data_IF_016016591710
#
_entry.id   IF_016016591710
#
_cell.length_a   1.000
_cell.length_b   1.000
_cell.length_c   1.000
_cell.angle_alpha   90.00
_cell.angle_beta   90.00
_cell.angle_gamma   90.00
#
_symmetry.space_group_name_H-M   'P 1'
#
loop_
_entity.id
_entity.type
_entity.pdbx_description
1 polymer ?
#
# COMPACT_ATOMS: atom_id res chain seq x y z
N UNK A 1 4.32 -13.71 -14.74
CA UNK A 1 4.22 -13.29 -13.28
C UNK A 1 4.63 -14.51 -12.14
N UNK A 2 5.43 -14.34 -11.34
CA UNK A 2 5.17 -15.46 -10.32
C UNK A 2 4.07 -15.15 -9.52
N UNK A 3 3.10 -16.04 -9.02
CA UNK A 3 1.66 -15.77 -7.99
C UNK A 3 2.59 -15.75 -6.85
N UNK A 4 2.32 -14.40 -6.74
CA UNK A 4 1.96 -13.75 -4.84
C UNK A 4 0.84 -13.51 -4.32
N UNK A 5 0.71 -14.17 -2.92
CA UNK A 5 -0.52 -14.06 -2.07
C UNK A 5 -0.80 -12.41 -1.38
N UNK A 6 -1.84 -12.28 -1.56
CA UNK A 6 -1.85 -11.04 -0.08
C UNK A 6 -2.33 -11.23 0.97
N UNK A 7 -1.89 -10.96 1.84
CA UNK A 7 -1.72 -11.33 3.38
C UNK A 7 -2.87 -11.05 4.06
N UNK A 8 -3.47 -12.20 4.44
CA UNK A 8 -4.99 -12.23 4.51
C UNK A 8 -5.39 -11.88 6.11
N UNK A 9 -4.46 -12.62 7.03
CA UNK A 9 -4.33 -12.54 8.29
C UNK A 9 -4.05 -11.51 9.45
N UNK A 10 -5.47 -10.65 9.75
CA UNK A 10 -4.70 -9.64 10.65
C UNK A 10 -3.76 -9.30 12.05
N UNK A 11 -3.36 -10.58 12.21
CA UNK A 11 -2.70 -10.96 13.19
C UNK A 11 -1.34 -10.71 12.74
N UNK A 12 -0.94 -11.94 11.29
CA UNK A 12 0.11 -11.07 10.48
C UNK A 12 0.31 -9.81 10.10
N UNK A 13 -0.73 -9.13 9.64
CA UNK A 13 -0.46 -8.19 9.05
C UNK A 13 0.16 -7.19 10.55
N UNK A 14 -0.29 -7.15 11.44
CA UNK A 14 0.28 -6.20 12.75
C UNK A 14 1.46 -6.71 13.22
N UNK A 15 2.18 -8.11 12.81
CA UNK A 15 3.29 -8.60 13.34
C UNK A 15 3.95 -8.07 12.42
N UNK A 16 3.84 -7.96 11.13
CA UNK A 16 4.77 -7.03 9.91
C UNK A 16 5.11 -5.86 9.99
N UNK A 17 3.67 -5.03 10.83
CA UNK A 17 4.41 -3.69 11.01
C UNK A 17 5.13 -3.71 12.26
N UNK A 18 5.20 -4.73 12.74
CA UNK A 18 6.06 -4.22 14.16
C UNK A 18 7.11 -4.68 14.06
N UNK A 19 7.39 -5.94 12.73
CA UNK A 19 9.11 -6.67 13.07
C UNK A 19 9.34 -5.16 11.68
N UNK A 20 8.74 -4.50 11.16
CA UNK A 20 9.24 -3.16 9.92
C UNK A 20 9.65 -2.31 10.71
N UNK A 21 9.08 -1.96 11.45
CA UNK A 21 9.18 -0.87 12.65
C UNK A 21 10.67 -0.82 13.92
N UNK A 22 11.25 -2.08 13.57
CA UNK A 22 12.48 -1.86 14.32
C UNK A 22 12.77 -2.03 13.61
N UNK A 23 13.42 -2.05 12.03
CA UNK A 23 14.12 -1.73 11.53
C UNK A 23 14.40 -0.53 10.90
N UNK A 24 13.31 0.19 10.31
CA UNK A 24 12.85 1.50 10.20
C UNK A 24 11.44 2.31 9.80
N UNK A 25 10.92 3.82 10.49
CA UNK A 25 9.94 3.87 10.49
C UNK A 25 9.59 4.33 8.66
N UNK A 26 10.53 4.42 7.86
CA UNK A 26 10.95 4.47 6.00
C UNK A 26 9.92 3.07 5.98
N UNK A 27 10.49 1.67 6.44
CA UNK A 27 10.21 0.27 5.82
C UNK A 27 8.47 0.03 6.31
N UNK A 28 8.12 0.19 7.57
CA UNK A 28 6.83 0.67 7.92
C UNK A 28 5.77 1.72 7.18
N UNK A 29 6.32 2.62 7.11
CA UNK A 29 5.22 3.62 6.22
C UNK A 29 5.54 2.88 4.62
N UNK A 30 6.66 2.62 4.36
CA UNK A 30 6.51 1.52 2.83
C UNK A 30 5.01 0.62 2.63
N UNK A 31 5.22 0.14 3.77
CA UNK A 31 4.56 -1.32 3.98
C UNK A 31 3.05 -0.60 3.96
N UNK A 32 2.55 -0.02 5.21
CA UNK A 32 1.58 0.94 5.46
C UNK A 32 0.88 1.87 4.16
N UNK A 33 1.55 2.27 3.89
CA UNK A 33 0.75 2.98 2.48
C UNK A 33 1.08 2.25 1.22
N UNK A 34 1.65 1.00 0.86
CA UNK A 34 1.15 -0.19 0.48
C UNK A 34 -0.31 -1.27 0.69
N UNK A 35 -0.38 -1.34 1.83
CA UNK A 35 -1.30 -1.88 2.00
C UNK A 35 -2.89 -1.30 1.86
N UNK A 36 -2.65 0.36 2.38
CA UNK A 36 -3.92 0.81 2.33
C UNK A 36 -4.45 1.88 1.45
N UNK A 37 -3.58 1.58 0.13
CA UNK A 37 -3.87 2.95 -0.45
C UNK A 37 -3.91 1.96 -1.97
N UNK A 38 -2.94 0.88 -1.78
CA UNK A 38 -3.33 -0.25 -3.31
C UNK A 38 -2.53 0.30 -4.64
N UNK A 39 -1.78 1.77 -4.48
CA UNK A 39 -0.90 2.15 -5.47
C UNK A 39 0.05 0.95 -5.80
N UNK A 40 0.71 1.24 -6.69
CA UNK A 40 1.22 0.88 -7.66
C UNK A 40 3.01 0.55 -6.81
N UNK A 41 3.70 -0.42 -6.53
CA UNK A 41 4.95 -0.31 -6.16
C UNK A 41 6.02 0.59 -7.13
N UNK A 42 5.85 0.61 -8.16
CA UNK A 42 6.92 1.82 -8.95
C UNK A 42 6.30 3.36 -8.47
N UNK A 43 4.77 3.32 -8.45
CA UNK A 43 4.99 4.94 -7.89
C UNK A 43 4.80 4.90 -6.86
N UNK A 44 4.44 4.23 -5.56
CA UNK A 44 4.76 4.03 -4.47
C UNK A 44 6.19 4.63 -3.94
N UNK A 45 6.85 4.03 -4.57
CA UNK A 45 8.38 4.24 -4.33
C UNK A 45 8.82 5.65 -5.41
N UNK A 46 8.60 6.04 -6.05
CA UNK A 46 8.85 7.19 -6.64
C UNK A 46 7.96 8.76 -6.22
N UNK A 47 7.07 8.65 -4.74
CA UNK A 47 6.66 9.67 -4.13
C UNK A 47 7.53 10.35 -3.58
N UNK A 48 7.57 11.99 -3.60
CA UNK A 48 8.02 12.29 -3.20
C UNK A 48 7.45 13.36 -1.64
N UNK A 49 7.94 14.08 -0.54
CA UNK A 49 7.62 14.78 0.41
C UNK A 49 6.15 15.43 0.44
N UNK A 50 6.60 16.28 -0.77
CA UNK A 50 5.45 17.56 -1.51
C UNK A 50 4.22 16.21 -1.55
N UNK A 51 4.15 15.28 -2.31
CA UNK A 51 2.83 14.38 -2.44
C UNK A 51 2.17 14.16 -1.48
N UNK A 52 2.64 14.06 0.03
CA UNK A 52 2.03 13.35 1.12
C UNK A 52 1.96 14.27 1.90
N UNK A 53 2.63 15.49 1.88
CA UNK A 53 3.11 16.30 3.20
C UNK A 53 2.79 17.98 2.68
N UNK A 54 1.83 18.65 3.66
CA UNK A 54 1.96 20.22 2.98
C UNK A 54 3.05 21.33 4.10
N UNK A 55 3.90 20.89 4.58
CA UNK A 55 4.85 21.16 6.04
C UNK A 55 4.22 21.40 7.04
N UNK A 56 2.62 21.01 7.38
CA UNK A 56 2.69 20.69 8.71
C UNK A 56 1.89 19.57 9.00
N UNK A 57 1.10 19.02 8.40
CA UNK A 57 0.51 17.69 8.22
C UNK A 57 0.48 17.10 7.01
N UNK A 58 -0.05 15.58 7.33
CA UNK A 58 -0.31 15.01 6.22
C UNK A 58 -1.47 14.84 5.75
N UNK A 59 -1.03 15.56 4.45
CA UNK A 59 -2.34 15.64 3.49
C UNK A 59 -3.60 14.48 3.72
N UNK A 60 -4.62 15.19 3.26
CA UNK A 60 -5.85 13.90 3.33
C UNK A 60 -6.04 13.34 1.95
N UNK A 61 -5.83 13.33 0.91
CA UNK A 61 -5.23 13.00 -0.25
C UNK A 61 -4.13 12.93 -0.91
N UNK A 62 -3.74 11.63 -1.51
CA UNK A 62 -2.45 11.94 -2.94
C UNK A 62 -3.15 11.39 -3.94
N UNK A 63 -2.09 12.62 -4.91
CA UNK A 63 -2.69 12.74 -6.33
C UNK A 63 -1.63 12.13 -7.16
N UNK A 64 -2.26 11.49 -7.86
CA UNK A 64 -1.03 10.27 -8.83
C UNK A 64 -1.51 10.64 -10.50
N UNK A 65 -0.62 11.28 -11.16
CA UNK A 65 -1.39 10.83 -12.60
C UNK A 65 -0.60 9.88 -13.30
N UNK A 66 -1.98 9.38 -13.99
CA UNK A 66 -1.45 7.90 -14.69
C UNK A 66 -0.27 8.32 -16.06
N UNK A 67 0.42 8.30 -16.17
CA UNK A 67 1.18 8.57 -17.42
C UNK A 67 0.64 8.64 -18.89
N UNK A 68 0.20 7.42 -18.90
CA UNK A 68 -0.82 6.72 -19.96
C UNK A 68 -1.97 7.32 -20.67
N UNK A 69 -2.82 7.24 -19.76
CA UNK A 69 -4.30 7.94 -19.48
C UNK A 69 -4.49 9.48 -19.34
N UNK A 70 -3.19 10.39 -18.71
CA UNK A 70 -3.64 11.32 -18.21
C UNK A 70 -4.29 11.81 -16.86
N UNK A 71 -5.44 10.99 -16.83
CA UNK A 71 -5.98 10.85 -15.51
C UNK A 71 -5.26 11.24 -14.62
N UNK A 72 -5.58 12.01 -13.48
CA UNK A 72 -5.31 12.06 -11.83
C UNK A 72 -6.66 10.99 -11.10
N UNK A 73 -5.62 10.12 -10.27
CA UNK A 73 -6.32 9.45 -9.40
C UNK A 73 -5.97 10.10 -8.10
N UNK A 74 -6.82 10.42 -6.83
CA UNK A 74 -6.51 10.24 -5.37
C UNK A 74 -6.84 9.25 -5.14
N UNK A 75 -5.83 8.76 -4.12
CA UNK A 75 -5.86 8.30 -2.78
C UNK A 75 -6.03 8.47 -1.34
N UNK A 76 -6.90 7.98 -0.96
CA UNK A 76 -6.88 8.60 0.67
C UNK A 76 -6.14 7.79 1.42
N UNK A 77 -5.23 8.91 1.89
CA UNK A 77 -4.54 8.92 3.11
C UNK A 77 -4.61 9.09 4.75
N UNK A 78 -5.36 7.67 4.83
CA UNK A 78 -6.12 7.64 6.23
C UNK A 78 -5.48 8.19 7.63
N UNK A 79 -5.87 8.14 9.14
CA UNK A 79 -5.52 8.20 9.58
C UNK A 79 -4.38 8.06 10.58
N UNK A 80 -4.65 6.40 10.27
CA UNK A 80 -3.20 5.23 10.45
C UNK A 80 -1.77 5.85 9.28
N UNK A 81 -2.15 6.22 7.94
CA UNK A 81 -1.13 6.86 7.62
C UNK A 81 -0.48 8.40 8.00
N UNK A 82 -1.47 9.00 8.50
CA UNK A 82 -0.91 10.41 8.88
C UNK A 82 0.00 10.23 9.58
N UNK A 83 -0.49 9.37 10.96
CA UNK A 83 0.19 8.97 11.80
C UNK A 83 1.97 8.99 11.85
N UNK A 84 1.96 7.58 11.14
CA UNK A 84 3.41 7.55 10.56
C UNK A 84 3.90 8.32 10.10
N UNK A 85 3.40 9.01 8.63
CA UNK A 85 3.70 9.91 8.15
C UNK A 85 4.53 11.36 8.86
N UNK A 86 3.64 11.70 9.91
CA UNK A 86 3.69 12.54 10.80
C UNK A 86 5.34 12.30 11.73
N UNK A 87 5.06 10.67 11.51
CA UNK A 87 6.32 10.42 12.78
C UNK A 87 7.73 10.27 11.96
N UNK A 88 7.70 10.06 10.75
CA UNK A 88 8.67 10.00 9.68
C UNK A 88 9.22 11.00 9.32
N UNK A 89 8.17 12.26 9.02
CA UNK A 89 8.39 13.88 8.80
C UNK A 89 9.03 14.67 9.91
N UNK A 90 8.48 14.62 10.63
CA UNK A 90 8.85 15.70 12.28
C UNK A 90 10.21 15.51 12.40
N UNK A 91 10.97 14.72 12.13
CA UNK A 91 12.25 14.49 12.80
C UNK A 91 13.25 14.30 12.46
N UNK A 92 13.39 14.87 10.66
CA UNK A 92 14.27 15.68 9.60
C UNK A 92 14.25 16.85 8.94
N UNK A 93 15.22 17.33 8.75
CA UNK A 93 15.11 18.38 7.51
C UNK A 93 14.63 18.03 6.45
N UNK A 94 13.56 17.71 5.91
CA UNK A 94 12.94 17.56 4.52
C UNK A 94 13.16 18.74 3.69
N UNK A 95 13.23 18.25 2.56
CA UNK A 95 12.78 19.06 1.17
C UNK A 95 11.72 18.66 0.38
N UNK A 96 10.88 19.25 -0.10
CA UNK A 96 9.58 19.05 -0.69
C UNK A 96 9.99 18.43 -2.04
N UNK A 97 11.26 17.89 -2.39
CA UNK A 97 11.44 17.30 -3.65
C UNK A 97 12.41 15.66 -3.06
N UNK A 98 12.51 15.90 -1.92
CA UNK A 98 13.02 14.53 -1.43
C UNK A 98 12.17 13.29 -1.43
N UNK A 99 12.54 11.99 -2.15
CA UNK A 99 11.98 10.88 -2.30
C UNK A 99 11.36 10.67 -0.50
N UNK A 100 10.20 9.88 -0.89
CA UNK A 100 9.58 9.80 0.57
C UNK A 100 10.63 8.37 0.85
N UNK A 101 10.61 7.75 0.19
CA UNK A 101 11.54 6.13 0.35
C UNK A 101 13.15 6.28 -0.28
N UNK A 102 14.06 7.63 0.08
CA UNK A 102 15.53 7.46 -0.27
C UNK A 102 16.02 6.31 0.31
N UNK A 103 16.90 6.03 -0.31
CA UNK A 103 18.34 4.90 -0.14
C UNK A 103 19.44 5.97 0.68
N UNK A 104 20.17 5.46 1.72
CA UNK A 104 20.50 6.47 2.66
C UNK A 104 22.13 6.13 1.46
N UNK A 105 22.39 5.50 0.72
CA UNK A 105 23.11 5.26 -0.31
C UNK A 105 23.56 6.80 -1.49
N UNK A 106 22.51 6.90 -1.41
CA UNK A 106 22.29 8.20 -3.06
C UNK A 106 21.06 9.34 -2.72
N UNK A 107 20.33 9.18 -1.91
CA UNK A 107 19.30 9.68 -2.18
C UNK A 107 18.04 9.73 -2.88
N UNK A 108 18.25 8.92 -4.11
CA UNK A 108 17.71 8.07 -4.80
C UNK A 108 16.60 7.03 -4.33
N UNK A 109 15.36 6.94 -4.73
CA UNK A 109 14.14 6.30 -4.46
C UNK A 109 15.32 4.38 -4.34
N UNK A 110 14.71 4.31 -3.11
CA UNK A 110 14.96 2.44 -2.93
C UNK A 110 14.75 1.52 -4.40
N UNK A 111 15.10 0.46 -4.76
CA UNK A 111 15.16 0.00 -5.72
C UNK A 111 13.87 -1.15 -5.84
N UNK A 112 12.75 -1.27 -6.54
CA UNK A 112 11.70 -2.09 -6.86
C UNK A 112 12.54 -3.56 -5.65
N UNK A 113 13.82 -4.34 -6.12
CA UNK A 113 14.66 -5.42 -5.46
C UNK A 113 14.72 -5.26 -3.70
N UNK A 114 15.66 -4.11 -3.87
CA UNK A 114 15.13 -3.27 -2.29
C UNK A 114 13.86 -3.49 -1.65
N UNK A 115 13.05 -3.03 -1.62
CA UNK A 115 11.52 -3.02 -1.36
C UNK A 115 10.96 -4.52 -1.15
N UNK A 116 11.70 -5.23 -2.28
CA UNK A 116 11.04 -6.75 -2.17
C UNK A 116 11.85 -7.36 -0.78
N UNK A 117 13.59 -7.15 -0.96
CA UNK A 117 14.11 -7.55 0.15
C UNK A 117 13.48 -7.53 1.70
N UNK A 118 12.96 -6.04 1.73
CA UNK A 118 12.89 -5.54 2.95
C UNK A 118 11.26 -6.41 3.63
N UNK A 119 10.27 -6.60 2.45
CA UNK A 119 9.37 -6.86 2.77
C UNK A 119 9.30 -8.70 2.51
N UNK A 120 10.17 -9.10 2.05
CA UNK A 120 10.17 -10.55 2.18
C UNK A 120 11.12 -10.77 3.20
N UNK A 121 12.05 -10.40 3.90
CA UNK A 121 12.72 -10.40 5.09
C UNK A 121 11.63 -10.37 6.23
N UNK A 122 10.75 -9.64 6.17
CA UNK A 122 10.71 -9.05 7.46
C UNK A 122 9.23 -10.67 7.59
N UNK A 123 8.70 -10.47 6.23
CA UNK A 123 7.49 -11.75 6.07
C UNK A 123 8.17 -13.45 6.67
N UNK A 124 9.45 -13.60 5.90
CA UNK A 124 10.26 -14.59 7.14
C UNK A 124 10.09 -14.57 8.01
N UNK A 125 10.78 -13.51 8.74
CA UNK A 125 10.79 -13.59 10.46
C UNK A 125 9.55 -13.84 11.31
N UNK A 126 8.42 -13.15 10.39
CA UNK A 126 6.93 -13.30 11.05
C UNK A 126 6.23 -14.61 10.95
N UNK A 127 6.98 -15.33 10.32
CA UNK A 127 6.62 -16.86 9.89
C UNK A 127 6.05 -16.92 9.19
N UNK A 128 5.35 -15.65 7.95
CA UNK A 128 4.96 -16.09 6.97
C UNK A 128 6.02 -17.21 5.57
N UNK A 129 5.09 -18.51 5.20
CA UNK A 129 5.36 -19.27 4.51
C UNK A 129 5.18 -19.00 2.68
N UNK A 130 4.13 -18.19 2.66
CA UNK A 130 3.63 -18.25 1.48
C UNK A 130 4.56 -17.22 0.61
N UNK A 131 4.42 -17.27 -0.67
CA UNK A 131 5.27 -16.05 -1.70
C UNK A 131 4.84 -15.01 -1.52
N UNK A 132 5.71 -14.06 -0.94
CA UNK A 132 5.47 -12.82 -0.66
C UNK A 132 6.29 -11.86 -2.19
N UNK A 133 5.54 -10.75 -2.15
CA UNK A 133 6.48 -10.17 -3.90
C UNK A 133 5.60 -8.82 -3.51
N UNK A 134 6.37 -7.99 -4.62
CA UNK A 134 5.98 -6.87 -5.25
C UNK A 134 4.45 -6.32 -4.98
N UNK A 135 3.49 -7.26 -5.90
CA UNK A 135 2.24 -7.12 -5.98
C UNK A 135 1.55 -7.48 -4.52
N UNK A 136 1.98 -8.35 -3.11
CA UNK A 136 1.47 -8.50 -2.84
C UNK A 136 1.02 -7.26 -1.44
N UNK A 137 1.82 -5.97 -1.49
CA UNK A 137 0.83 -4.71 -0.54
C UNK A 137 -0.04 -4.62 -1.03
N UNK A 138 -0.52 -4.28 -2.72
CA UNK A 138 -1.44 -4.22 -3.72
C UNK A 138 -2.63 -4.93 -3.83
N UNK A 139 -2.45 -6.21 -3.80
CA UNK A 139 -3.35 -7.41 -3.06
C UNK A 139 -3.56 -7.32 -2.29
N UNK A 140 -3.01 -7.21 -0.79
CA UNK A 140 -3.29 -7.49 0.40
C UNK A 140 -4.70 -6.01 0.36
N UNK A 141 -4.27 -4.92 0.22
CA UNK A 141 -5.38 -3.71 0.04
C UNK A 141 -6.80 -4.40 -0.25
N UNK A 142 -6.55 -4.54 -1.80
CA UNK A 142 -7.93 -5.11 -2.25
C UNK A 142 -9.01 -6.14 -1.71
N UNK A 143 -7.96 -7.26 -1.53
CA UNK A 143 -8.63 -8.37 -0.97
C UNK A 143 -9.19 -7.73 0.48
N UNK A 144 -8.40 -7.11 1.54
CA UNK A 144 -9.28 -6.89 2.76
C UNK A 144 -10.53 -5.68 2.42
N UNK A 145 -10.10 -4.93 0.80
CA UNK A 145 -10.76 -3.76 0.82
C UNK A 145 -12.85 -4.19 0.44
N UNK A 146 -12.13 -5.67 -0.67
CA UNK A 146 -13.05 -6.65 -1.16
C UNK A 146 -14.22 -6.84 0.42
N UNK A 147 -13.16 -7.69 1.27
CA UNK A 147 -14.30 -8.30 2.50
C UNK A 147 -15.08 -7.16 3.36
N UNK A 148 -14.19 -6.10 3.53
CA UNK A 148 -14.84 -4.65 3.71
C UNK A 148 -16.17 -4.28 2.83
N UNK A 149 -16.55 -4.85 2.08
CA UNK A 149 -17.95 -4.67 1.51
C UNK A 149 -17.58 -3.48 0.32
N UNK A 150 -16.32 -2.79 -0.36
CA UNK A 150 -16.49 -2.11 -1.26
C UNK A 150 -15.93 -2.78 -2.36
N UNK A 151 -17.27 -1.94 -3.19
CA UNK A 151 -18.09 -2.71 -4.31
C UNK A 151 -16.54 -2.94 -5.59
N UNK A 152 -16.57 -4.12 -6.34
CA UNK A 152 -16.11 -5.14 -6.86
C UNK A 152 -15.03 -3.83 -8.48
N UNK A 153 -16.60 -2.92 -9.03
CA UNK A 153 -15.85 -2.04 -9.89
C UNK A 153 -15.05 -0.98 -9.29
N UNK A 154 -15.35 -0.67 -7.93
CA UNK A 154 -14.62 0.29 -7.72
C UNK A 154 -13.07 -0.24 -7.39
N UNK A 155 -12.49 -1.22 -6.79
CA UNK A 155 -11.46 -1.85 -6.69
C UNK A 155 -11.33 -2.50 -8.15
N UNK A 156 -12.19 -2.68 -9.14
CA UNK A 156 -11.04 -3.04 -10.23
C UNK A 156 -10.89 -1.21 -10.94
N UNK A 157 -11.65 -0.49 -10.64
CA UNK A 157 -10.89 0.71 -10.98
C UNK A 157 -9.96 1.31 -10.54
N UNK A 158 -9.50 1.18 -8.97
CA UNK A 158 -8.32 1.30 -8.11
C UNK A 158 -7.09 0.69 -8.85
N UNK A 159 -7.36 -0.69 -9.25
CA UNK A 159 -6.58 -1.76 -9.41
C UNK A 159 -5.60 -1.37 -11.16
N UNK A 160 -6.78 -0.67 -11.47
CA UNK A 160 -6.77 -0.54 -13.49
C UNK A 160 -6.72 -2.08 -14.17
N UNK A 161 -7.74 -3.07 -13.55
CA UNK A 161 -8.11 -4.56 -14.52
C UNK A 161 -8.97 -3.97 -15.50
N UNK A 162 -8.86 -4.65 -16.47
CA UNK A 162 -9.63 -4.36 -17.38
C UNK A 162 -11.19 -4.87 -17.06
N UNK A 163 -11.38 -5.82 -16.53
CA UNK A 163 -12.73 -6.79 -15.86
C UNK A 163 -12.50 -6.74 -14.03
N UNK A 164 -13.80 -6.96 -13.73
CA UNK A 164 -13.93 -7.59 -12.40
C UNK A 164 -13.40 -8.92 -11.90
N UNK A 165 -13.57 -9.89 -12.89
CA UNK A 165 -13.39 -10.97 -13.20
C UNK A 165 -11.75 -11.55 -13.06
N UNK A 166 -10.94 -10.58 -13.57
CA UNK A 166 -9.66 -10.26 -13.33
C UNK A 166 -9.21 -10.08 -12.26
N UNK A 167 -10.01 -8.69 -11.43
CA UNK A 167 -10.31 -8.52 -10.19
C UNK A 167 -10.06 -9.34 -8.82
N UNK A 168 -10.91 -10.76 -9.23
CA UNK A 168 -11.12 -11.38 -8.20
C UNK A 168 -10.03 -12.35 -8.22
N UNK A 169 -9.85 -13.02 -9.77
CA UNK A 169 -8.68 -13.50 -9.79
C UNK A 169 -7.21 -13.64 -9.34
N UNK A 170 -7.13 -11.86 -9.51
CA UNK A 170 -6.16 -10.97 -9.09
C UNK A 170 -5.55 -11.37 -7.07
N UNK A 171 -7.16 -11.22 -6.59
CA UNK A 171 -7.56 -10.63 -4.97
C UNK A 171 -7.05 -12.16 -4.35
N UNK A 172 -7.85 -13.23 -5.43
CA UNK A 172 -7.34 -14.72 -4.43
C UNK A 172 -8.80 -15.09 -4.38
N UNK A 173 -9.68 -14.15 -4.18
CA UNK A 173 -11.34 -13.95 -3.96
C UNK A 173 -12.09 -15.74 -5.04
N UNK A 174 -12.85 -16.13 -4.17
CA UNK A 174 -14.04 -17.20 -5.26
C UNK A 174 -15.38 -15.80 -5.29
N UNK A 175 -15.29 -16.85 -6.31
CA UNK A 175 -16.81 -15.59 -7.25
C UNK A 175 -17.88 -16.56 -6.61
N UNK A 176 -17.90 -17.45 -5.70
CA UNK A 176 -19.14 -18.53 -5.23
C UNK A 176 -18.99 -17.95 -3.66
N UNK A 177 -18.05 -17.76 -3.33
CA UNK A 177 -18.05 -17.10 -1.80
C UNK A 177 -18.89 -16.01 -1.15
N UNK A 178 -20.01 -16.67 -0.72
CA UNK A 178 -20.98 -15.42 -0.06
C UNK A 178 -20.72 -14.91 0.84
N UNK A 179 -21.03 -13.75 1.15
CA UNK A 179 -20.69 -12.37 1.74
C UNK A 179 -22.04 -12.00 2.27
N UNK A 180 -22.10 -12.48 3.94
CA UNK A 180 -23.27 -11.00 4.16
C UNK A 180 -23.12 -9.53 3.79
N UNK A 181 -24.17 -9.08 2.99
CA UNK A 181 -23.73 -7.72 2.46
C UNK A 181 -24.33 -7.20 3.86
N UNK A 182 -24.07 -6.29 4.47
CA UNK A 182 -24.91 -5.13 5.13
C UNK A 182 -25.25 -3.48 4.53
N UNK A 183 -25.86 -3.44 4.31
CA UNK A 183 -26.65 -2.12 3.84
C UNK A 183 -27.29 -1.29 4.83
N UNK A 184 -26.72 -0.50 5.82
CA UNK A 184 -26.89 0.44 6.83
C UNK A 184 -27.16 1.70 6.37
N UNK A 185 -28.28 2.45 5.71
CA UNK A 185 -28.33 3.79 5.24
C UNK A 185 -28.62 4.86 6.09
N UNK A 186 -29.32 4.41 7.22
CA UNK A 186 -29.86 5.30 8.60
C UNK A 186 -29.91 6.74 8.13
N UNK A 187 -30.61 7.05 7.46
CA UNK A 187 -31.01 8.79 6.84
C UNK A 187 -31.60 8.91 7.86
#
# INVERSE_FOLDING_TARGET
>A
MQFVNPIRDMETIQAMKEELRKHSIRDLLLFVLGINTGISLLDLLNLTVQDVWDGQNAKQFLYIKDEKTKEEKAYYLNSQIGKILNEYLSNNDWKAEDYLFKSKKDCRPITRQQAYRIINHSARVVGISEKIGTHTLRKTFGYHAYYKGVAISILKSILHHHSTAETLKYLGVDRNEKMPIKVDVNL
#
